data_IF_966322871931
#
_entry.id   IF_966322871931
#
_cell.length_a   1.000
_cell.length_b   1.000
_cell.length_c   1.000
_cell.angle_alpha   90.00
_cell.angle_beta   90.00
_cell.angle_gamma   90.00
#
_symmetry.space_group_name_H-M   'P 1'
#
loop_
_entity.id
_entity.type
_entity.pdbx_description
1 polymer ?
#
# COMPACT_ATOMS: atom_id res chain seq x y z
N UNK A 1 1.77 -9.31 -10.29
CA UNK A 1 3.32 -8.76 -9.81
C UNK A 1 3.58 -7.70 -9.98
N UNK A 2 3.36 -7.11 -11.47
CA UNK A 2 3.93 -5.83 -12.17
C UNK A 2 2.74 -4.50 -11.61
N UNK A 3 1.60 -4.76 -11.09
CA UNK A 3 0.80 -3.20 -10.24
C UNK A 3 1.62 -3.20 -9.23
N UNK A 4 1.89 -4.24 -8.09
CA UNK A 4 2.71 -3.64 -7.08
C UNK A 4 3.64 -2.90 -6.84
N UNK A 5 4.78 -3.06 -8.00
CA UNK A 5 6.22 -2.38 -8.16
C UNK A 5 5.68 -0.87 -8.60
N UNK A 6 4.46 -0.92 -9.32
CA UNK A 6 4.58 0.70 -9.98
C UNK A 6 4.11 2.04 -8.65
N UNK A 7 2.75 0.84 -8.00
CA UNK A 7 2.75 1.68 -6.72
C UNK A 7 3.44 2.15 -5.45
N UNK A 8 4.42 1.26 -5.39
CA UNK A 8 5.72 1.31 -4.82
C UNK A 8 6.37 2.27 -5.22
N UNK A 9 7.10 1.75 -6.55
CA UNK A 9 7.70 3.55 -7.17
C UNK A 9 7.03 4.79 -7.10
N UNK A 10 5.34 5.15 -7.31
CA UNK A 10 5.08 5.98 -7.36
C UNK A 10 5.04 6.45 -5.42
N UNK A 11 5.02 6.08 -5.03
CA UNK A 11 5.10 6.47 -3.39
C UNK A 11 6.57 6.66 -3.18
N UNK A 12 7.18 6.55 -3.50
CA UNK A 12 8.96 6.92 -3.61
C UNK A 12 9.08 7.93 -4.34
N UNK A 13 8.25 8.17 -5.53
CA UNK A 13 8.63 9.46 -6.32
C UNK A 13 7.53 10.69 -5.14
N UNK A 14 6.09 10.29 -4.33
CA UNK A 14 5.77 11.19 -3.45
C UNK A 14 6.61 11.50 -2.90
N UNK A 15 6.98 10.86 -2.23
CA UNK A 15 7.70 10.93 -1.23
C UNK A 15 9.14 12.13 -1.60
N UNK A 16 9.86 11.62 -2.62
CA UNK A 16 11.27 12.09 -3.36
C UNK A 16 10.54 14.00 -3.60
N UNK A 17 8.97 13.99 -4.54
CA UNK A 17 8.64 15.61 -4.19
C UNK A 17 8.43 15.78 -3.51
N UNK A 18 7.94 15.24 -2.19
CA UNK A 18 7.19 15.86 -0.95
C UNK A 18 8.58 16.41 0.03
N UNK A 19 9.54 15.91 0.09
CA UNK A 19 10.85 16.15 0.48
C UNK A 19 11.52 17.17 -0.15
N UNK A 20 11.76 17.20 -1.73
CA UNK A 20 11.91 18.35 -2.68
C UNK A 20 11.12 19.53 -2.42
N UNK A 21 10.04 19.93 -2.30
CA UNK A 21 8.66 21.04 -2.10
C UNK A 21 9.16 21.43 -0.67
N UNK A 22 9.40 20.77 0.25
CA UNK A 22 9.53 20.83 1.65
C UNK A 22 10.91 21.64 1.65
N UNK A 23 12.00 21.48 1.08
CA UNK A 23 13.15 21.62 0.94
C UNK A 23 14.23 21.10 2.54
N UNK A 24 13.62 19.83 2.51
CA UNK A 24 13.47 19.14 4.31
C UNK A 24 14.56 17.80 3.15
N UNK A 25 15.49 17.56 4.26
CA UNK A 25 16.41 16.40 4.32
C UNK A 25 16.39 15.63 5.46
N UNK A 26 16.30 14.42 5.50
CA UNK A 26 16.42 13.74 6.71
C UNK A 26 17.87 13.04 6.94
N UNK A 27 18.65 12.94 6.18
CA UNK A 27 20.33 12.47 6.37
C UNK A 27 20.89 13.82 6.24
N UNK A 28 22.00 13.71 7.52
CA UNK A 28 23.06 14.82 7.51
C UNK A 28 23.92 15.02 6.37
N UNK A 29 24.13 13.67 5.48
CA UNK A 29 24.99 13.62 4.50
C UNK A 29 24.64 13.75 3.24
N UNK A 30 23.25 14.19 2.87
CA UNK A 30 22.49 14.77 1.98
C UNK A 30 22.72 16.42 1.97
N UNK A 31 22.29 16.68 3.40
CA UNK A 31 22.74 18.16 3.63
C UNK A 31 24.21 18.31 3.44
N UNK A 32 25.15 17.68 3.64
CA UNK A 32 26.38 18.01 3.43
C UNK A 32 26.74 17.87 1.64
N UNK A 33 26.06 17.16 1.07
CA UNK A 33 26.29 17.00 -0.57
C UNK A 33 25.34 17.95 -1.17
N UNK A 34 24.06 18.15 -0.64
CA UNK A 34 23.35 19.25 -1.65
C UNK A 34 23.25 20.35 -1.12
N UNK A 35 23.70 20.69 0.18
CA UNK A 35 23.50 21.69 1.19
C UNK A 35 24.31 23.66 0.36
N UNK A 36 25.36 22.90 -0.24
CA UNK A 36 26.16 23.89 -0.71
C UNK A 36 25.63 25.20 -1.53
N UNK A 37 24.07 25.12 -1.69
CA UNK A 37 23.24 25.88 -1.90
C UNK A 37 22.46 26.67 -0.84
N UNK A 38 22.08 26.43 -0.01
CA UNK A 38 21.35 26.89 1.63
C UNK A 38 19.99 26.79 1.50
N UNK A 39 19.50 25.73 0.19
CA UNK A 39 17.94 25.62 0.36
C UNK A 39 17.54 24.38 1.41
N UNK A 40 18.39 23.72 1.68
CA UNK A 40 17.93 22.09 2.03
C UNK A 40 18.20 22.33 3.85
N UNK A 41 17.36 22.10 4.33
CA UNK A 41 17.49 22.09 6.46
C UNK A 41 17.09 20.86 6.53
N UNK A 42 18.23 20.44 7.19
CA UNK A 42 17.91 19.09 8.27
C UNK A 42 16.55 19.70 9.04
N UNK A 43 15.61 18.29 8.82
CA UNK A 43 13.83 18.40 9.96
C UNK A 43 13.94 17.65 9.06
N UNK A 44 11.99 17.36 10.71
CA UNK A 44 11.44 16.01 10.36
C UNK A 44 10.98 16.16 8.64
N UNK A 45 10.64 14.90 8.50
CA UNK A 45 10.00 14.36 7.41
C UNK A 45 8.50 15.11 6.70
N UNK A 46 8.34 15.39 5.78
CA UNK A 46 7.09 16.22 5.73
C UNK A 46 5.87 15.00 5.98
N UNK A 47 4.41 15.98 6.49
CA UNK A 47 3.99 14.49 6.96
C UNK A 47 2.81 13.55 5.70
N UNK A 48 3.38 14.30 4.51
CA UNK A 48 2.88 13.74 3.40
C UNK A 48 3.77 12.77 2.89
N UNK A 49 5.26 12.67 2.97
CA UNK A 49 6.51 11.82 2.77
C UNK A 49 6.39 10.08 4.17
N UNK A 50 5.66 10.70 5.21
CA UNK A 50 5.53 10.29 6.59
C UNK A 50 4.06 9.06 6.05
N UNK A 51 3.29 9.42 6.03
CA UNK A 51 1.95 8.82 4.90
C UNK A 51 2.27 8.02 3.98
N UNK A 52 3.40 8.59 2.91
CA UNK A 52 3.05 7.47 2.12
C UNK A 52 4.43 6.25 2.65
N UNK A 53 5.03 6.44 2.90
CA UNK A 53 5.92 5.58 4.08
C UNK A 53 5.16 4.47 4.71
N UNK A 54 4.14 4.94 5.38
CA UNK A 54 2.80 4.20 6.23
C UNK A 54 2.24 3.29 4.99
N UNK A 55 1.72 3.95 3.97
CA UNK A 55 1.09 3.08 2.66
C UNK A 55 1.85 1.88 2.67
N UNK A 56 3.48 2.43 2.31
CA UNK A 56 4.80 1.61 2.15
C UNK A 56 4.47 0.55 2.49
N UNK A 57 4.40 0.54 3.96
CA UNK A 57 5.03 -0.85 4.44
C UNK A 57 3.51 -1.47 4.56
N UNK A 58 2.18 -0.66 5.20
CA UNK A 58 0.93 -1.50 4.60
C UNK A 58 0.55 -2.68 3.73
N UNK A 59 0.94 -1.91 2.47
CA UNK A 59 1.02 -2.39 1.55
C UNK A 59 2.09 -3.71 0.90
N UNK A 60 3.36 -3.90 1.55
CA UNK A 60 4.26 -4.42 1.83
C UNK A 60 3.73 -5.72 2.14
N UNK A 61 2.68 -6.07 3.52
CA UNK A 61 2.73 -6.55 4.13
C UNK A 61 1.04 -7.63 3.59
N UNK A 62 0.11 -6.94 3.36
CA UNK A 62 -1.44 -6.57 2.54
C UNK A 62 -1.05 -7.05 1.27
N UNK A 63 -0.46 -6.93 0.63
CA UNK A 63 0.04 -7.19 -0.98
C UNK A 63 -0.19 -8.91 -1.02
N UNK A 64 1.64 -9.14 -0.92
CA UNK A 64 1.65 -10.41 -0.71
C UNK A 64 0.74 -11.37 -0.38
N UNK A 65 0.22 -11.22 0.47
CA UNK A 65 -0.57 -12.20 1.73
C UNK A 65 -1.97 -12.53 0.77
N UNK A 66 -2.40 -11.39 0.32
CA UNK A 66 -3.35 -11.56 -0.58
C UNK A 66 -2.90 -12.34 -1.70
N UNK A 67 -2.20 -11.97 -2.62
CA UNK A 67 -1.35 -12.99 -3.63
C UNK A 67 -1.71 -14.50 -3.30
N UNK A 68 -0.93 -14.40 -2.13
CA UNK A 68 -0.77 -16.11 -1.90
C UNK A 68 -2.57 -16.54 -1.86
N UNK A 69 -3.00 -16.08 -1.05
CA UNK A 69 -4.23 -16.37 -0.74
C UNK A 69 -5.44 -16.82 -2.26
N UNK A 70 -4.82 -15.80 -2.96
CA UNK A 70 -5.75 -15.39 -3.87
C UNK A 70 -5.01 -16.91 -5.38
N UNK A 71 -3.79 -17.22 -5.37
CA UNK A 71 -3.11 -18.20 -6.17
C UNK A 71 -3.73 -19.26 -5.79
N UNK A 72 -3.95 -20.01 -4.16
CA UNK A 72 -4.60 -21.00 -3.42
C UNK A 72 -5.64 -20.89 -3.92
N UNK A 73 -6.59 -19.98 -3.44
CA UNK A 73 -8.13 -20.68 -4.19
C UNK A 73 -7.88 -20.56 -5.48
N UNK A 74 -7.75 -20.18 -6.42
CA UNK A 74 -7.43 -20.42 -8.11
C UNK A 74 -7.52 -21.77 -8.28
N UNK A 75 -5.84 -22.54 -7.46
CA UNK A 75 -5.36 -23.71 -7.80
C UNK A 75 -6.11 -24.71 -7.22
N UNK A 76 -7.19 -24.54 -6.55
CA UNK A 76 -8.17 -25.09 -5.57
C UNK A 76 -9.67 -25.51 -6.30
N UNK A 77 -9.53 -24.85 -7.90
CA UNK A 77 -10.31 -25.09 -8.66
C UNK A 77 -11.94 -23.55 -7.95
N UNK A 78 -11.45 -22.91 -7.17
CA UNK A 78 -12.39 -21.73 -6.81
C UNK A 78 -13.24 -21.06 -8.10
N UNK A 79 -14.35 -20.97 -7.81
CA UNK A 79 -15.32 -20.52 -8.85
C UNK A 79 -15.04 -19.11 -9.21
N UNK A 80 -14.94 -19.18 -10.86
CA UNK A 80 -13.84 -17.48 -11.62
C UNK A 80 -14.74 -16.37 -11.59
N UNK A 81 -15.59 -16.86 -11.52
CA UNK A 81 -17.22 -15.74 -11.44
C UNK A 81 -16.69 -14.86 -9.61
N UNK A 82 -16.38 -16.27 -8.75
CA UNK A 82 -16.58 -15.31 -7.34
C UNK A 82 -15.14 -15.07 -7.09
N UNK A 83 -14.06 -15.64 -7.35
CA UNK A 83 -12.47 -15.33 -7.26
C UNK A 83 -12.55 -13.77 -8.08
N UNK A 84 -13.17 -13.48 -9.41
CA UNK A 84 -13.36 -12.10 -9.94
C UNK A 84 -13.79 -10.99 -9.36
N UNK A 85 -14.72 -11.26 -8.24
CA UNK A 85 -15.52 -10.39 -7.32
C UNK A 85 -14.65 -9.74 -6.58
N UNK A 86 -14.36 -10.98 -5.60
CA UNK A 86 -13.47 -11.10 -4.44
C UNK A 86 -11.85 -10.43 -4.74
N UNK A 87 -11.69 -10.44 -5.97
CA UNK A 87 -10.15 -9.98 -6.40
C UNK A 87 -10.43 -8.26 -6.49
N UNK A 88 -11.25 -7.96 -7.33
CA UNK A 88 -11.89 -6.48 -8.04
C UNK A 88 -11.88 -6.00 -6.42
N UNK A 89 -12.80 -6.56 -5.37
CA UNK A 89 -13.17 -6.30 -4.00
C UNK A 89 -11.87 -5.38 -3.75
N UNK A 90 -11.18 -6.45 -3.39
CA UNK A 90 -10.04 -6.37 -2.50
C UNK A 90 -8.59 -5.59 -3.40
N UNK A 91 -8.53 -4.98 -4.65
CA UNK A 91 -8.25 -4.08 -5.14
C UNK A 91 -8.65 -2.66 -4.96
N UNK A 92 -10.10 -2.45 -5.09
CA UNK A 92 -10.90 -1.16 -5.33
C UNK A 92 -10.51 -0.80 -3.53
N UNK A 93 -10.40 -1.53 -2.36
CA UNK A 93 -10.18 -1.20 -1.35
C UNK A 93 -8.86 -0.93 -1.20
N UNK A 94 -7.85 -0.79 -1.96
CA UNK A 94 -6.72 -0.41 -1.83
C UNK A 94 -6.31 0.65 -2.15
N UNK A 95 -6.69 0.78 -3.42
CA UNK A 95 -7.23 2.32 -4.17
C UNK A 95 -7.41 2.91 -2.84
N UNK A 96 -8.60 2.72 -2.61
CA UNK A 96 -9.57 3.82 -2.14
C UNK A 96 -8.42 3.82 -0.74
N UNK A 97 -8.10 2.91 0.37
CA UNK A 97 -7.11 3.00 1.24
C UNK A 97 -6.05 3.92 0.87
N UNK A 98 -5.56 4.01 0.00
CA UNK A 98 -4.18 4.22 -0.71
C UNK A 98 -4.53 5.84 -0.47
N UNK A 99 -5.46 6.81 -1.18
CA UNK A 99 -5.91 7.69 -1.70
C UNK A 99 -6.66 8.16 0.04
N UNK A 100 -7.07 7.63 0.72
CA UNK A 100 -7.68 8.11 2.00
C UNK A 100 -6.27 8.58 2.55
N UNK A 101 -5.80 7.57 2.95
CA UNK A 101 -3.93 7.69 3.57
C UNK A 101 -3.52 8.72 3.13
N UNK A 102 -3.27 9.45 2.06
CA UNK A 102 -2.61 10.20 1.51
C UNK A 102 -3.54 11.54 1.75
N UNK A 103 -4.73 11.58 1.64
CA UNK A 103 -5.68 12.50 2.09
C UNK A 103 -5.95 12.64 3.55
N UNK A 104 -5.41 12.36 4.57
CA UNK A 104 -6.00 12.11 5.70
C UNK A 104 -7.30 12.14 5.84
N UNK A 105 -7.71 11.30 4.95
CA UNK A 105 -9.67 11.26 4.99
C UNK A 105 -9.71 10.39 5.94
N UNK A 106 -10.35 10.41 6.79
CA UNK A 106 -11.17 10.20 8.60
C UNK A 106 -12.22 9.89 8.20
N UNK A 107 -13.27 9.17 8.12
CA UNK A 107 -13.11 7.66 8.35
C UNK A 107 -12.52 6.36 7.27
N UNK A 108 -12.56 6.98 5.92
CA UNK A 108 -12.56 6.38 5.17
C UNK A 108 -10.90 5.35 4.91
N UNK A 109 -10.24 5.85 5.74
CA UNK A 109 -9.40 5.02 6.25
C UNK A 109 -9.03 3.61 6.73
N UNK A 110 -10.14 3.67 7.24
CA UNK A 110 -10.47 2.62 8.44
C UNK A 110 -11.76 1.74 8.02
N UNK A 111 -12.34 1.97 7.14
CA UNK A 111 -13.70 1.25 6.05
C UNK A 111 -12.83 0.29 5.02
N UNK A 112 -11.99 1.16 4.56
CA UNK A 112 -11.29 0.19 3.55
C UNK A 112 -10.44 -0.71 3.97
N UNK A 113 -9.11 -0.32 4.91
CA UNK A 113 -8.86 -1.28 5.48
C UNK A 113 -9.46 -2.63 5.86
N UNK A 114 -10.65 -2.45 6.80
CA UNK A 114 -11.47 -3.83 7.35
C UNK A 114 -12.20 -4.11 6.14
N UNK A 115 -12.35 -3.66 4.77
CA UNK A 115 -13.11 -4.60 3.72
C UNK A 115 -11.92 -4.97 3.07
N UNK A 116 -10.38 -4.64 3.05
CA UNK A 116 -9.54 -5.54 2.71
C UNK A 116 -8.95 -6.66 3.28
N UNK A 117 -9.66 -6.51 4.45
CA UNK A 117 -8.88 -7.55 5.65
C UNK A 117 -10.02 -8.76 5.12
N UNK A 118 -11.87 -7.84 5.29
CA UNK A 118 -12.56 -9.22 5.10
C UNK A 118 -12.57 -10.05 4.14
N UNK A 119 -12.10 -9.59 2.90
CA UNK A 119 -12.12 -10.48 1.85
C UNK A 119 -11.19 -11.54 1.54
N UNK A 120 -9.67 -10.78 2.28
CA UNK A 120 -8.57 -11.84 2.60
C UNK A 120 -9.43 -13.40 3.36
N UNK A 121 -9.78 -12.12 4.82
CA UNK A 121 -10.32 -13.29 5.42
C UNK A 121 -11.52 -14.54 5.08
N UNK A 122 -12.57 -14.15 3.98
CA UNK A 122 -13.70 -15.13 2.93
C UNK A 122 -12.43 -16.07 2.16
N UNK A 123 -11.54 -15.51 1.31
CA UNK A 123 -10.09 -16.57 0.44
C UNK A 123 -9.91 -17.47 1.27
N UNK A 124 -9.74 -17.05 2.83
CA UNK A 124 -8.77 -18.11 3.46
C UNK A 124 -9.90 -19.05 3.85
N UNK A 125 -10.94 -18.60 4.91
CA UNK A 125 -12.20 -19.74 4.70
C UNK A 125 -12.48 -20.68 3.33
N UNK A 126 -12.35 -19.90 2.37
CA UNK A 126 -13.12 -20.94 1.38
C UNK A 126 -12.17 -22.01 1.07
N UNK A 127 -10.55 -21.75 1.40
CA UNK A 127 -9.27 -22.66 0.96
C UNK A 127 -9.48 -23.03 2.17
N UNK A 128 -9.71 -23.77 3.63
CA UNK A 128 -9.82 -24.29 4.39
C UNK A 128 -11.29 -25.11 4.18
N UNK A 129 -12.10 -24.75 3.74
CA UNK A 129 -13.25 -25.83 3.46
C UNK A 129 -12.63 -26.43 2.11
N UNK A 130 -12.05 -25.82 1.17
CA UNK A 130 -11.63 -26.92 -0.40
C UNK A 130 -10.72 -27.74 0.28
N UNK A 131 -9.65 -28.15 1.30
CA UNK A 131 -8.46 -28.16 1.94
C UNK A 131 -9.37 -29.48 2.76
N UNK A 132 -10.33 -29.06 3.50
CA UNK A 132 -10.73 -30.03 4.33
C UNK A 132 -12.30 -31.24 4.04
N UNK A 133 -12.78 -30.73 2.94
CA UNK A 133 -14.06 -31.32 2.13
C UNK A 133 -13.38 -32.11 1.34
#
# INVERSE_FOLDING_TARGET
>A
MVSSRLKLFSNSVVQGVARSRAGVVTTPEDVAAFGSKGRLKLGAEPPLAERAGWLWENDLENVPLFLFLALADVLTGGRPMICAVLFGTYFLSQVLHSVALLRAMQPMRSISYVVGVAVCFTISVRLVIAVLG
#
